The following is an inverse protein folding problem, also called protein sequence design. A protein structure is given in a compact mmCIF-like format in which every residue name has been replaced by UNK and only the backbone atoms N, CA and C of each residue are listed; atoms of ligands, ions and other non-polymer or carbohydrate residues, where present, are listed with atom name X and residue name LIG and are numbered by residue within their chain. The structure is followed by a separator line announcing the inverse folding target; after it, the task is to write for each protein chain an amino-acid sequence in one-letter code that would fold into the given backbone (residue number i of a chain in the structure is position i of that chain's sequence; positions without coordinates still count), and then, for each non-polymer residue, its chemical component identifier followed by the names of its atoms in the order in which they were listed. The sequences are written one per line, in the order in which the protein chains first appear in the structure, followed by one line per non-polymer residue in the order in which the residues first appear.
data_IF_235602534072
#
_entry.id   IF_235602534072
#
_cell.length_a   1.000
_cell.length_b   1.000
_cell.length_c   1.000
_cell.angle_alpha   90.00
_cell.angle_beta   90.00
_cell.angle_gamma   90.00
#
_symmetry.space_group_name_H-M   'P 1'
#
loop_
_entity.id
_entity.type
_entity.pdbx_description
1 polymer ?
#
# COMPACT_ATOMS: atom_id res chain seq x y z
N UNK A 1 9.74 -1.71 1.85
CA UNK A 1 10.70 -0.67 0.38
C UNK A 1 9.48 0.47 -0.06
N UNK A 2 10.14 1.31 -0.35
CA UNK A 2 9.34 2.50 -1.42
C UNK A 2 9.74 2.38 -2.57
N UNK A 3 8.15 2.01 -3.58
CA UNK A 3 8.97 1.96 -4.93
C UNK A 3 7.32 3.08 -5.47
N UNK A 4 8.07 4.43 -6.18
CA UNK A 4 7.24 5.71 -6.45
C UNK A 4 7.26 6.08 -7.50
N UNK A 5 6.38 6.92 -8.50
CA UNK A 5 6.29 7.35 -9.62
C UNK A 5 7.56 7.73 -10.65
N UNK A 6 8.26 8.73 -9.51
CA UNK A 6 9.14 9.47 -9.96
C UNK A 6 10.41 9.03 -9.85
N UNK A 7 11.04 7.61 -9.11
CA UNK A 7 11.93 7.29 -8.56
C UNK A 7 12.43 6.62 -10.25
N UNK A 8 10.72 5.40 -10.31
CA UNK A 8 10.80 4.99 -10.93
C UNK A 8 11.28 5.12 -12.22
N UNK A 9 10.72 6.19 -12.48
CA UNK A 9 10.94 6.56 -14.01
C UNK A 9 12.13 7.30 -13.93
N UNK A 10 12.83 7.79 -13.44
CA UNK A 10 13.92 8.31 -13.47
C UNK A 10 15.13 6.89 -13.70
N UNK A 11 14.72 6.17 -13.21
CA UNK A 11 15.57 4.84 -13.49
C UNK A 11 14.65 3.70 -14.44
N UNK A 12 13.92 2.61 -13.94
CA UNK A 12 13.88 1.61 -14.31
C UNK A 12 12.72 1.92 -15.83
N UNK A 13 11.98 2.97 -15.33
CA UNK A 13 10.86 3.23 -16.21
C UNK A 13 11.34 4.67 -17.21
N UNK A 14 12.69 4.63 -17.54
CA UNK A 14 13.12 6.29 -17.68
C UNK A 14 12.98 6.00 -19.68
N UNK A 15 12.37 5.01 -20.00
CA UNK A 15 11.65 4.55 -21.59
C UNK A 15 10.75 4.83 -21.66
N UNK A 16 9.59 5.32 -20.98
CA UNK A 16 8.13 5.14 -20.88
C UNK A 16 7.95 6.21 -21.20
N UNK A 17 6.64 6.79 -21.65
CA UNK A 17 6.20 8.09 -21.88
C UNK A 17 4.47 7.45 -21.17
N UNK A 18 3.40 8.25 -21.50
CA UNK A 18 2.11 8.04 -20.79
C UNK A 18 1.21 8.07 -21.41
N UNK A 19 1.48 7.30 -22.87
CA UNK A 19 0.17 6.52 -23.34
C UNK A 19 0.02 5.86 -22.55
N UNK A 20 -1.45 4.76 -23.21
CA UNK A 20 -2.06 3.99 -22.16
C UNK A 20 -1.31 2.49 -22.20
N UNK A 21 -0.69 2.26 -23.12
CA UNK A 21 0.78 1.02 -23.67
C UNK A 21 1.61 1.37 -22.67
N UNK A 22 2.51 2.49 -22.63
CA UNK A 22 3.21 3.38 -21.51
C UNK A 22 2.78 2.75 -20.06
N UNK A 23 1.66 3.11 -19.94
CA UNK A 23 1.26 3.39 -18.57
C UNK A 23 1.18 1.46 -17.92
N UNK A 24 0.40 1.10 -19.10
CA UNK A 24 0.45 -0.83 -18.71
C UNK A 24 1.90 -0.78 -18.34
N UNK A 25 3.05 -1.11 -19.54
CA UNK A 25 3.92 -1.38 -19.19
C UNK A 25 4.81 -1.21 -18.03
N UNK A 26 4.54 0.10 -17.46
CA UNK A 26 4.65 0.78 -16.17
C UNK A 26 4.19 0.16 -14.98
N UNK A 27 3.03 -0.14 -15.39
CA UNK A 27 2.06 -0.80 -13.94
C UNK A 27 3.09 -2.25 -14.10
N UNK A 28 2.98 -2.84 -14.76
CA UNK A 28 3.76 -4.19 -15.31
C UNK A 28 5.24 -4.10 -14.54
N UNK A 29 5.39 -3.43 -14.88
CA UNK A 29 7.05 -3.87 -14.45
C UNK A 29 6.76 -3.03 -13.02
N UNK A 30 6.49 -2.42 -12.49
CA UNK A 30 6.60 -2.04 -11.11
C UNK A 30 5.76 -3.92 -10.32
N UNK A 31 4.96 -4.63 -10.99
CA UNK A 31 4.41 -5.51 -10.20
C UNK A 31 4.89 -6.44 -10.22
N UNK A 32 6.09 -7.20 -11.44
CA UNK A 32 7.20 -8.05 -11.04
C UNK A 32 8.47 -7.37 -9.69
N UNK A 33 8.88 -6.05 -10.15
CA UNK A 33 9.29 -5.76 -8.66
C UNK A 33 9.04 -5.80 -7.75
N UNK A 34 7.96 -5.37 -7.43
CA UNK A 34 7.11 -5.28 -6.35
C UNK A 34 7.04 -6.98 -5.74
N UNK A 35 6.96 -7.90 -6.51
CA UNK A 35 7.00 -9.28 -6.16
C UNK A 35 7.81 -9.86 -5.85
N UNK A 36 8.81 -9.65 -6.71
CA UNK A 36 10.15 -9.74 -6.04
C UNK A 36 10.45 -9.77 -4.52
N UNK A 37 10.60 -8.31 -4.51
CA UNK A 37 10.65 -7.93 -3.15
C UNK A 37 9.88 -8.56 -2.16
N UNK A 38 8.43 -8.48 -2.52
CA UNK A 38 7.67 -9.56 -1.44
C UNK A 38 8.16 -10.95 -1.21
N UNK A 39 8.58 -11.43 -2.34
CA UNK A 39 9.27 -12.85 -2.26
C UNK A 39 10.63 -13.05 -1.40
N UNK A 40 11.25 -11.53 -1.03
CA UNK A 40 12.81 -11.57 -0.76
C UNK A 40 12.07 -11.28 0.77
N UNK A 41 10.84 -11.56 1.08
CA UNK A 41 10.27 -10.84 2.76
C UNK A 41 9.88 -9.16 2.75
N UNK A 42 10.16 -9.00 1.70
CA UNK A 42 9.40 -7.10 2.20
C UNK A 42 8.76 -6.50 2.24
N UNK A 43 8.67 -5.77 2.89
CA UNK A 43 6.98 -5.24 2.95
C UNK A 43 7.31 -3.94 2.02
N UNK A 44 6.39 -3.67 0.60
CA UNK A 44 6.79 -3.09 -0.27
C UNK A 44 5.45 -2.05 -0.43
N UNK A 45 5.80 -1.23 -0.72
CA UNK A 45 4.86 0.09 -0.64
C UNK A 45 4.86 0.77 -2.10
N UNK A 46 3.89 0.54 -3.15
CA UNK A 46 4.09 0.84 -4.33
C UNK A 46 3.09 2.07 -4.48
N UNK A 47 3.83 3.45 -4.53
CA UNK A 47 3.01 4.64 -5.11
C UNK A 47 3.07 5.12 -6.46
N UNK A 48 1.76 4.78 -6.93
CA UNK A 48 1.60 4.50 -8.35
C UNK A 48 0.22 5.59 -9.25
N UNK A 49 0.09 6.48 -9.88
CA UNK A 49 -1.15 5.86 -10.70
C UNK A 49 -1.25 5.11 -11.51
N UNK A 50 -2.27 3.78 -10.89
CA UNK A 50 -2.44 3.07 -11.58
C UNK A 50 -4.02 2.94 -12.18
N UNK A 51 -4.43 3.62 -13.71
CA UNK A 51 -5.93 4.45 -13.77
C UNK A 51 -6.46 2.86 -14.28
N UNK A 52 -6.25 2.13 -14.89
CA UNK A 52 -6.87 1.16 -15.46
C UNK A 52 -7.37 -0.07 -14.44
N UNK A 53 -8.44 -0.55 -14.34
CA UNK A 53 -8.60 -1.91 -13.58
C UNK A 53 -8.04 -2.89 -13.70
N UNK A 54 -7.59 -3.02 -15.47
CA UNK A 54 -7.06 -4.40 -15.88
C UNK A 54 -5.58 -4.70 -15.50
N UNK A 55 -4.80 -3.49 -14.95
CA UNK A 55 -3.42 -3.36 -15.01
C UNK A 55 -3.64 -3.79 -13.66
N UNK A 56 -4.21 -3.19 -12.73
CA UNK A 56 -4.46 -3.36 -11.44
C UNK A 56 -4.12 -5.21 -10.75
N UNK A 57 -5.91 -5.44 -11.95
CA UNK A 57 -6.25 -6.93 -11.60
C UNK A 57 -5.12 -8.01 -12.72
N UNK A 58 -4.05 -7.55 -12.86
CA UNK A 58 -2.77 -8.45 -14.06
C UNK A 58 -1.81 -8.25 -12.75
N UNK A 59 -1.45 -7.16 -12.23
CA UNK A 59 -0.51 -7.22 -11.12
C UNK A 59 -0.85 -8.31 -10.10
N UNK A 60 -2.32 -8.11 -9.31
CA UNK A 60 -2.65 -8.70 -8.09
C UNK A 60 -2.69 -10.34 -8.81
N UNK A 61 -2.78 -10.76 -9.90
CA UNK A 61 -3.16 -11.71 -9.93
C UNK A 61 -1.72 -12.65 -9.95
N UNK A 62 -1.26 -11.94 -10.36
CA UNK A 62 0.21 -12.54 -10.48
C UNK A 62 1.36 -12.52 -8.85
N UNK A 63 0.47 -11.94 -7.81
CA UNK A 63 0.83 -12.05 -6.30
C UNK A 63 0.49 -13.36 -5.97
N UNK A 64 0.88 -13.95 -5.15
CA UNK A 64 0.45 -15.35 -3.96
C UNK A 64 -0.88 -14.70 -2.99
N UNK A 65 -1.70 -15.48 -3.42
CA UNK A 65 -2.81 -15.23 -1.97
C UNK A 65 -2.25 -14.69 -1.00
N UNK A 66 -2.73 -13.30 -0.73
CA UNK A 66 -2.86 -12.02 0.50
C UNK A 66 -1.08 -11.34 0.18
N UNK A 67 -0.25 -11.65 -0.87
CA UNK A 67 1.08 -10.68 -0.60
C UNK A 67 0.52 -9.60 -1.94
N UNK A 68 -0.80 -9.09 -2.08
CA UNK A 68 -1.15 -7.71 -2.84
C UNK A 68 -2.50 -7.06 -1.98
N UNK A 69 -2.35 -6.12 -1.40
CA UNK A 69 -3.49 -4.99 -0.86
C UNK A 69 -3.17 -3.81 -1.84
N UNK A 70 -4.45 -3.78 -2.35
CA UNK A 70 -4.66 -2.51 -2.88
C UNK A 70 -5.54 -1.74 -1.86
N UNK A 71 -5.11 -0.53 -1.94
CA UNK A 71 -4.94 0.76 -0.99
C UNK A 71 -5.84 1.72 -2.18
N UNK A 72 -6.94 2.00 -1.90
CA UNK A 72 -7.63 3.34 -3.28
C UNK A 72 -7.82 4.77 -2.30
N UNK A 73 -6.80 5.44 -2.71
CA UNK A 73 -6.81 6.78 -2.61
C UNK A 73 -8.29 7.04 -2.69
N UNK A 74 -9.22 7.78 -2.63
CA UNK A 74 -10.32 8.47 -3.21
C UNK A 74 -10.25 9.36 -2.61
N UNK A 75 -9.73 10.43 -3.67
CA UNK A 75 -8.99 12.16 -3.02
C UNK A 75 -10.36 12.93 -4.52
N UNK A 76 -11.11 13.56 -4.29
CA UNK A 76 -11.67 14.19 -4.87
C UNK A 76 -10.88 15.01 -6.21
N UNK A 77 -11.01 14.89 -7.67
CA UNK A 77 -10.68 15.34 -8.69
C UNK A 77 -10.29 16.89 -8.55
N UNK A 78 -10.43 17.96 -7.85
CA UNK A 78 -10.82 18.90 -7.25
C UNK A 78 -9.58 19.95 -6.38
N UNK A 79 -9.82 18.78 -5.45
CA UNK A 79 -8.64 18.50 -4.39
C UNK A 79 -7.36 18.52 -5.03
N UNK A 80 -7.10 17.46 -5.80
CA UNK A 80 -5.96 17.22 -6.74
C UNK A 80 -4.88 18.39 -7.25
N UNK A 81 -6.47 18.79 -8.46
CA UNK A 81 -6.19 19.88 -9.13
C UNK A 81 -6.02 21.41 -7.80
N UNK A 82 -6.59 21.68 -7.17
CA UNK A 82 -6.06 22.99 -5.72
C UNK A 82 -4.66 22.71 -5.59
N UNK A 83 -4.53 21.22 -5.08
CA UNK A 83 -2.80 20.91 -4.63
C UNK A 83 -1.63 21.42 -5.89
N UNK A 84 -2.48 20.72 -6.54
CA UNK A 84 -1.17 21.09 -7.73
C UNK A 84 -0.10 20.85 -7.80
N UNK A 85 0.79 20.18 -6.78
CA UNK A 85 2.20 20.17 -6.22
C UNK A 85 3.12 20.62 -7.21
N UNK A 86 3.46 20.06 -8.64
CA UNK A 86 3.78 20.17 -9.87
C UNK A 86 3.54 20.94 -10.59
N UNK A 87 2.37 21.84 -10.99
CA UNK A 87 1.99 22.51 -11.97
C UNK A 87 1.56 21.61 -12.55
N UNK A 88 0.86 20.31 -12.99
CA UNK A 88 0.71 19.63 -13.93
C UNK A 88 -0.83 19.71 -14.28
N UNK A 89 -1.74 19.95 -13.75
CA UNK A 89 -2.91 20.35 -13.61
C UNK A 89 -3.03 21.05 -14.63
N UNK A 90 -2.36 22.38 -14.37
CA UNK A 90 -2.44 23.70 -14.93
C UNK A 90 -2.19 23.87 -16.05
N UNK A 91 -1.07 22.60 -16.51
CA UNK A 91 -0.19 22.48 -17.94
C UNK A 91 -1.50 21.29 -18.80
N UNK A 92 -2.14 20.38 -18.15
CA UNK A 92 -2.82 19.72 -18.43
C UNK A 92 -4.09 20.61 -18.81
N UNK A 93 -4.59 20.88 -18.60
CA UNK A 93 -5.93 22.30 -18.54
C UNK A 93 -5.39 23.51 -19.93
N UNK A 94 -4.08 23.35 -19.71
CA UNK A 94 -3.83 24.38 -20.69
C UNK A 94 -3.35 23.74 -22.28
N UNK A 95 -4.12 22.51 -22.05
CA UNK A 95 -3.55 21.83 -23.48
C UNK A 95 -1.93 21.10 -23.65
N UNK A 96 -1.13 21.69 -22.80
CA UNK A 96 0.61 21.34 -23.30
C UNK A 96 0.66 19.99 -22.78
N UNK A 97 -0.17 19.29 -21.81
CA UNK A 97 0.25 17.90 -21.68
C UNK A 97 -1.28 17.28 -21.89
N UNK A 98 -1.08 16.13 -22.72
CA UNK A 98 -2.16 14.79 -23.36
C UNK A 98 -2.39 13.87 -22.40
N UNK A 99 -3.78 13.25 -22.32
CA UNK A 99 -3.39 11.84 -21.59
C UNK A 99 -3.38 12.13 -20.22
N UNK A 100 -3.53 13.53 -19.81
CA UNK A 100 -3.13 13.46 -18.71
C UNK A 100 -4.51 13.09 -17.31
N UNK A 101 -4.28 12.17 -16.42
CA UNK A 101 -5.30 10.90 -15.81
C UNK A 101 -6.23 12.49 -14.73
N UNK A 102 -7.74 12.05 -15.08
CA UNK A 102 -8.78 12.96 -14.25
C UNK A 102 -8.92 14.12 -15.37
N UNK A 103 -7.79 14.11 -16.44
CA UNK A 103 -8.21 15.50 -17.28
C UNK A 103 -8.90 15.04 -18.67
N UNK A 104 -8.04 13.94 -19.36
CA UNK A 104 -8.13 13.77 -20.99
C UNK A 104 -7.91 12.40 -20.83
N UNK A 105 -7.43 11.59 -19.63
CA UNK A 105 -7.66 9.87 -19.38
C UNK A 105 -8.03 9.77 -18.48
N UNK A 106 -8.81 8.52 -18.12
CA UNK A 106 -9.58 8.37 -17.03
C UNK A 106 -9.22 7.61 -16.25
N UNK A 107 -9.48 7.55 -15.18
CA UNK A 107 -8.88 7.07 -13.59
C UNK A 107 -10.26 6.13 -13.24
N UNK A 108 -10.44 4.78 -13.91
CA UNK A 108 -10.97 3.88 -12.81
C UNK A 108 -11.21 3.07 -11.72
N UNK A 109 -12.14 3.80 -10.92
CA UNK A 109 -11.94 3.21 -9.55
C UNK A 109 -11.95 1.92 -9.60
N UNK A 110 -11.50 1.35 -8.62
CA UNK A 110 -11.45 -0.13 -7.89
C UNK A 110 -12.53 -0.40 -7.32
N UNK A 111 -13.01 -1.47 -7.99
CA UNK A 111 -14.32 -2.11 -7.48
C UNK A 111 -14.24 -2.70 -5.96
N UNK A 112 -13.32 -3.87 -5.82
CA UNK A 112 -12.63 -4.42 -4.36
C UNK A 112 -11.33 -4.19 -4.09
N UNK A 113 -10.84 -2.79 -3.70
CA UNK A 113 -9.75 -2.37 -3.10
C UNK A 113 -9.70 -3.45 -1.36
N UNK A 114 -8.81 -3.61 -0.88
CA UNK A 114 -9.23 -3.45 0.73
C UNK A 114 -8.71 -2.55 1.18
N UNK A 115 -8.56 -1.62 1.14
CA UNK A 115 -8.79 -0.75 1.55
C UNK A 115 -9.12 0.60 0.75
N UNK A 116 -10.04 1.30 1.71
CA UNK A 116 -10.27 3.12 0.75
C UNK A 116 -9.95 3.70 1.75
N UNK A 117 -9.31 4.85 1.14
CA UNK A 117 -8.70 6.05 2.48
C UNK A 117 -9.77 7.35 1.45
N UNK A 118 -10.76 7.46 2.06
CA UNK A 118 -11.33 8.97 1.48
C UNK A 118 -10.84 10.03 2.12
N UNK A 119 -9.94 10.80 1.29
CA UNK A 119 -9.20 11.99 1.66
C UNK A 119 -10.20 13.39 1.97
N UNK A 120 -11.63 13.17 1.88
CA UNK A 120 -12.63 14.17 1.98
C UNK A 120 -13.89 13.67 3.06
N UNK A 121 -14.19 13.68 4.39
CA UNK A 121 -15.04 13.44 4.92
C UNK A 121 -16.46 14.01 4.88
N UNK A 122 -17.05 13.08 5.69
CA UNK A 122 -18.45 13.86 5.11
C UNK A 122 -18.97 14.95 5.87
N UNK A 123 -18.25 15.52 6.65
CA UNK A 123 -18.67 17.20 7.01
C UNK A 123 -17.99 18.30 6.03
N UNK A 124 -16.99 17.55 5.36
CA UNK A 124 -16.47 18.09 4.22
C UNK A 124 -15.08 18.36 4.67
N UNK A 125 -14.63 18.13 5.52
CA UNK A 125 -12.96 18.29 6.08
C UNK A 125 -12.54 17.33 5.48
N UNK A 126 -10.68 17.68 4.89
CA UNK A 126 -9.90 16.50 4.51
C UNK A 126 -9.08 15.82 6.15
N UNK A 127 -9.17 14.51 5.18
CA UNK A 127 -8.21 13.77 6.33
C UNK A 127 -6.95 13.84 6.45
N UNK A 128 -6.13 13.73 7.25
CA UNK A 128 -4.68 14.13 7.42
C UNK A 128 -4.09 12.98 7.17
N UNK A 129 -2.40 13.17 6.99
CA UNK A 129 -2.08 11.56 6.15
C UNK A 129 -1.79 10.66 7.08
N UNK A 130 -1.59 11.50 8.82
CA UNK A 130 -1.51 10.01 9.55
C UNK A 130 -3.04 9.48 10.25
N UNK A 131 -4.13 10.05 10.07
CA UNK A 131 -5.14 9.65 9.85
C UNK A 131 -5.44 8.36 8.74
N UNK A 132 -5.40 8.36 7.60
CA UNK A 132 -5.13 7.64 6.45
C UNK A 132 -4.07 6.60 6.74
N UNK A 133 -2.89 7.02 7.35
CA UNK A 133 -1.83 5.88 7.75
C UNK A 133 -2.51 5.00 8.76
N UNK A 134 -2.78 5.57 10.09
CA UNK A 134 -3.42 4.85 10.69
C UNK A 134 -4.62 3.97 10.41
N UNK A 135 -5.63 3.96 9.61
CA UNK A 135 -6.17 2.96 8.70
C UNK A 135 -5.73 1.70 8.17
N UNK A 136 -4.53 2.19 7.13
CA UNK A 136 -4.26 0.91 6.77
C UNK A 136 -3.09 0.52 7.71
N UNK A 137 -2.73 1.11 9.28
CA UNK A 137 -1.91 -0.11 10.25
C UNK A 137 -2.89 -0.81 10.79
N UNK A 138 -4.05 -0.17 11.19
CA UNK A 138 -5.30 -0.99 11.80
C UNK A 138 -5.81 -2.01 11.02
N UNK A 139 -5.73 -2.39 9.34
CA UNK A 139 -6.36 -2.82 8.39
C UNK A 139 -5.04 -4.14 8.89
N UNK A 140 -3.67 -3.44 8.67
CA UNK A 140 -2.28 -4.68 8.26
C UNK A 140 -2.11 -5.62 9.79
N UNK A 141 -2.63 -4.65 10.67
CA UNK A 141 -2.57 -5.51 12.08
C UNK A 141 -3.57 -6.19 12.33
N UNK A 142 -5.23 -5.99 11.91
CA UNK A 142 -6.46 -6.74 11.95
C UNK A 142 -6.51 -7.80 11.03
N UNK A 143 -5.63 -7.84 10.17
CA UNK A 143 -5.28 -8.85 9.40
C UNK A 143 -3.97 -10.03 9.52
N UNK A 144 -3.49 -9.35 10.23
CA UNK A 144 -2.12 -10.32 10.38
C UNK A 144 -0.69 -10.29 9.73
N UNK A 145 -1.12 -8.98 8.88
CA UNK A 145 0.41 -9.17 8.25
C UNK A 145 1.39 -7.76 9.17
N UNK A 146 1.12 -7.46 10.19
CA UNK A 146 2.03 -6.83 11.61
C UNK A 146 1.70 -7.64 12.57
N UNK A 147 2.97 -8.48 13.09
CA UNK A 147 2.94 -8.48 14.05
C UNK A 147 2.99 -7.92 15.39
N UNK A 148 1.83 -8.02 16.24
CA UNK A 148 2.38 -7.09 17.87
C UNK A 148 3.42 -7.04 17.88
N UNK A 149 3.93 -5.33 18.13
CA UNK A 149 5.44 -5.98 18.98
C UNK A 149 5.91 -6.82 20.09
N UNK A 150 6.86 -7.71 19.76
CA UNK A 150 6.88 -8.60 20.75
C UNK A 150 7.11 -7.84 22.00
N UNK A 151 6.35 -7.64 22.86
CA UNK A 151 5.42 -7.10 24.41
C UNK A 151 7.06 -7.38 24.55
N UNK A 152 7.48 -5.89 25.18
CA UNK A 152 8.69 -5.95 26.04
C UNK A 152 8.96 -6.65 27.70
N UNK A 153 7.76 -7.19 27.72
CA UNK A 153 7.67 -8.28 28.81
C UNK A 153 8.20 -9.33 29.14
N UNK A 154 9.73 -9.65 28.37
CA UNK A 154 10.51 -10.45 28.27
C UNK A 154 11.23 -10.16 29.64
N UNK A 155 10.49 -8.73 29.95
CA UNK A 155 11.42 -7.72 31.31
C UNK A 155 10.03 -7.60 32.74
N UNK A 156 9.86 -8.74 33.51
CA UNK A 156 8.75 -8.79 34.26
C UNK A 156 7.08 -9.53 33.84
N UNK A 157 7.28 -10.71 33.59
CA UNK A 157 5.91 -11.19 34.40
C UNK A 157 6.55 -12.32 35.69
N UNK A 158 6.04 -12.17 36.91
CA UNK A 158 6.48 -13.39 37.96
C UNK A 158 6.14 -14.79 37.32
N UNK A 159 7.03 -15.07 37.38
CA UNK A 159 6.85 -16.79 37.18
C UNK A 159 5.39 -17.12 37.92
N UNK A 160 4.66 -17.76 37.49
CA UNK A 160 3.26 -17.98 38.16
C UNK A 160 4.01 -19.49 38.68
N UNK A 161 4.17 -19.69 40.20
CA UNK A 161 4.64 -21.18 40.98
C UNK A 161 3.39 -22.22 40.51
N UNK A 162 3.37 -22.80 39.57
CA UNK A 162 2.18 -23.72 39.05
C UNK A 162 3.13 -24.95 38.79
N UNK A 163 4.38 -24.45 38.26
CA UNK A 163 5.44 -25.46 37.62
C UNK A 163 6.44 -26.10 38.25
N UNK A 164 6.64 -26.13 39.49
CA UNK A 164 7.61 -26.51 40.51
C UNK A 164 6.64 -27.27 41.75
N UNK A 165 6.21 -28.10 41.62
CA UNK A 165 5.64 -28.89 42.23
C UNK A 165 5.91 -30.25 41.53
N UNK A 166 6.19 -30.25 40.27
CA UNK A 166 6.43 -31.58 39.50
C UNK A 166 7.56 -32.09 39.58
N UNK A 167 8.29 -31.44 40.55
CA UNK A 167 10.02 -32.00 40.37
C UNK A 167 10.51 -32.31 41.67
N UNK A 168 9.50 -32.55 42.91
CA UNK A 168 9.93 -33.12 43.75
C UNK A 168 9.37 -34.06 44.36
N UNK A 169 8.83 -35.11 43.29
CA UNK A 169 8.34 -36.07 43.90
C UNK A 169 9.33 -37.26 43.54
N UNK A 170 9.97 -37.72 44.55
CA UNK A 170 10.98 -38.89 44.31
C UNK A 170 9.86 -39.93 45.45
N UNK A 171 9.55 -41.17 44.93
CA UNK A 171 8.88 -42.15 45.96
C UNK A 171 9.87 -42.47 46.59
N UNK A 172 10.24 -42.52 47.76
CA UNK A 172 11.16 -43.86 48.52
C UNK A 172 10.55 -45.38 48.41
N UNK A 173 11.28 -46.19 48.02
CA UNK A 173 11.21 -47.24 48.15
C UNK A 173 12.19 -48.15 46.87
N UNK A 174 13.17 -48.39 47.46
CA UNK A 174 13.54 -50.29 47.80
C UNK A 174 14.84 -49.80 48.38
#
# INVERSE_FOLDING_TARGET
TLLDGDNVRHGLNCNLGFSAEDREENVRRIGEVAKLMVEAGLVTLASFISPYRADRDRVRARQKPRDFIEIYMKVPLEVCEERDCKGLYKLARAGKIKGFTGVDDPYEEPENPEVVLEARRADGSLSSPEEMAAQIMCYLEGHGYLRAPLSNNAVKAPLRLERLERLVAVPEAV
#
